data_IF_678484416704
#
_entry.id   IF_678484416704
#
_cell.length_a   1.000
_cell.length_b   1.000
_cell.length_c   1.000
_cell.angle_alpha   90.00
_cell.angle_beta   90.00
_cell.angle_gamma   90.00
#
_symmetry.space_group_name_H-M   'P 1'
#
loop_
_entity.id
_entity.type
_entity.pdbx_description
1 polymer ?
#
# COMPACT_ATOMS: atom_id res chain seq x y z
N UNK A 1 0.32 -13.70 6.01
CA UNK A 1 1.81 -13.97 5.28
C UNK A 1 2.35 -14.88 5.87
N UNK A 2 3.24 -15.53 5.44
CA UNK A 2 4.21 -16.60 5.91
C UNK A 2 4.93 -15.51 6.46
N UNK A 3 5.71 -16.13 8.34
CA UNK A 3 6.71 -15.20 8.80
C UNK A 3 8.21 -15.27 8.08
N UNK A 4 8.24 -16.51 7.51
CA UNK A 4 9.66 -16.98 6.43
C UNK A 4 9.10 -17.05 5.25
N UNK A 5 10.12 -17.09 3.88
CA UNK A 5 9.86 -17.14 3.10
C UNK A 5 10.55 -18.78 3.03
N UNK A 6 10.15 -19.84 2.23
CA UNK A 6 10.23 -21.17 1.71
C UNK A 6 11.57 -21.77 1.31
N UNK A 7 11.79 -20.41 -0.08
CA UNK A 7 13.16 -20.73 -0.80
C UNK A 7 14.12 -20.36 -0.07
N UNK A 8 14.15 -19.15 1.00
CA UNK A 8 15.14 -18.16 0.95
C UNK A 8 15.31 -17.97 2.53
N UNK A 9 14.60 -18.62 3.22
CA UNK A 9 14.37 -18.79 4.49
C UNK A 9 14.29 -17.17 5.53
N UNK A 10 14.30 -16.09 4.49
CA UNK A 10 13.99 -14.76 4.68
C UNK A 10 12.78 -14.09 5.82
N UNK A 11 13.33 -13.70 6.62
CA UNK A 11 12.42 -13.04 7.73
C UNK A 11 11.50 -12.08 7.22
N UNK A 12 10.28 -12.45 7.25
CA UNK A 12 9.28 -11.12 6.33
C UNK A 12 9.24 -10.10 7.10
N UNK A 13 9.13 -10.19 8.51
CA UNK A 13 9.00 -9.17 9.34
C UNK A 13 10.03 -8.95 10.53
N UNK A 14 11.06 -8.26 10.53
CA UNK A 14 12.54 -8.34 10.99
C UNK A 14 12.28 -7.62 12.71
N UNK A 15 11.85 -6.95 12.62
CA UNK A 15 11.18 -5.94 14.23
C UNK A 15 9.38 -5.49 14.52
N UNK A 16 9.41 -5.86 15.59
CA UNK A 16 7.85 -5.52 15.68
C UNK A 16 7.39 -4.40 15.12
N UNK A 17 6.09 -4.51 14.48
CA UNK A 17 5.71 -3.46 14.36
C UNK A 17 6.33 -2.54 12.10
N UNK A 18 7.20 -3.98 12.17
CA UNK A 18 7.92 -3.56 10.79
C UNK A 18 7.39 -2.91 9.75
N UNK A 19 5.85 -3.41 9.48
CA UNK A 19 5.09 -3.12 8.75
C UNK A 19 3.92 -1.78 8.96
N UNK A 20 4.75 -1.09 10.19
CA UNK A 20 3.63 -0.17 10.10
C UNK A 20 3.96 1.00 8.64
N UNK A 21 5.24 1.33 8.66
CA UNK A 21 5.61 1.40 7.02
C UNK A 21 5.35 1.71 5.90
N UNK A 22 4.46 0.17 5.59
CA UNK A 22 3.44 -0.19 4.67
C UNK A 22 2.14 0.29 4.62
N UNK A 23 1.59 0.66 5.78
CA UNK A 23 0.43 1.33 6.08
C UNK A 23 0.73 2.79 5.38
N UNK A 24 1.57 3.57 5.34
CA UNK A 24 2.09 5.29 4.70
C UNK A 24 1.81 4.78 3.05
N UNK A 25 2.69 3.71 2.50
CA UNK A 25 2.47 3.23 0.95
C UNK A 25 0.89 3.42 0.91
N UNK A 26 0.38 1.97 1.64
CA UNK A 26 -1.15 2.16 1.35
C UNK A 26 -2.28 3.45 1.45
N UNK A 27 -1.83 4.34 2.47
CA UNK A 27 -2.32 5.62 2.40
C UNK A 27 -1.94 6.60 1.31
N UNK A 28 -0.76 6.86 0.88
CA UNK A 28 -0.66 7.58 0.10
C UNK A 28 -0.89 6.83 -1.33
N UNK A 29 -0.98 5.58 -1.74
CA UNK A 29 -1.71 5.21 -2.98
C UNK A 29 -3.08 5.39 -3.23
N UNK A 30 -4.27 4.91 -2.02
CA UNK A 30 -5.30 5.53 -1.48
C UNK A 30 -5.89 6.88 -1.88
N UNK A 31 -4.80 7.58 -1.08
CA UNK A 31 -5.02 9.01 -1.28
C UNK A 31 -4.46 9.58 -3.31
N UNK A 32 -3.79 9.43 -3.56
CA UNK A 32 -3.49 9.25 -4.85
C UNK A 32 -4.74 9.16 -5.60
N UNK A 33 -4.78 8.34 -5.55
CA UNK A 33 -6.17 7.37 -6.13
C UNK A 33 -7.51 8.23 -6.17
N UNK A 34 -7.83 8.65 -5.21
CA UNK A 34 -8.75 9.80 -4.80
C UNK A 34 -8.78 10.93 -5.62
N UNK A 35 -7.83 11.34 -5.64
CA UNK A 35 -7.27 12.80 -6.34
C UNK A 35 -7.66 12.64 -8.04
N UNK A 36 -6.66 11.58 -8.08
CA UNK A 36 -7.08 11.48 -9.77
C UNK A 36 -8.11 11.00 -10.03
N UNK A 37 -9.29 10.63 -9.22
CA UNK A 37 -10.50 10.21 -9.98
C UNK A 37 -11.57 10.92 -9.26
N UNK A 38 -10.76 11.87 -8.56
CA UNK A 38 -11.95 13.02 -8.11
C UNK A 38 -11.90 14.31 -9.52
N UNK A 39 -10.60 14.55 -9.54
CA UNK A 39 -10.19 15.44 -11.15
C UNK A 39 -10.75 14.76 -12.53
N UNK A 40 -10.46 13.68 -12.34
CA UNK A 40 -10.99 13.21 -13.56
C UNK A 40 -12.56 13.19 -13.67
N UNK A 41 -13.11 12.46 -12.95
CA UNK A 41 -14.43 12.55 -13.00
C UNK A 41 -15.47 13.53 -12.88
N UNK A 42 -14.90 14.92 -12.11
CA UNK A 42 -15.85 16.11 -11.66
C UNK A 42 -15.19 16.73 -12.93
N UNK A 43 -14.37 17.35 -12.86
CA UNK A 43 -13.64 17.99 -14.50
C UNK A 43 -13.90 17.49 -15.49
N UNK A 44 -13.66 16.49 -15.85
CA UNK A 44 -13.40 15.87 -16.95
C UNK A 44 -14.62 15.23 -17.52
N UNK A 45 -15.44 14.59 -17.10
CA UNK A 45 -17.01 13.84 -16.61
C UNK A 45 -18.17 14.58 -16.51
N UNK A 46 -17.68 15.94 -15.59
CA UNK A 46 -19.02 16.83 -15.13
C UNK A 46 -19.98 16.11 -14.47
N UNK A 47 -19.32 15.55 -13.81
CA UNK A 47 -20.48 14.86 -12.40
C UNK A 47 -20.38 15.45 -10.96
N UNK A 48 -21.54 15.81 -10.46
CA UNK A 48 -21.22 16.55 -9.39
C UNK A 48 -21.35 16.01 -8.23
N UNK A 49 -20.71 17.34 -7.29
CA UNK A 49 -20.12 16.64 -5.93
C UNK A 49 -20.68 15.16 -5.45
N UNK A 50 -22.22 15.16 -5.32
CA UNK A 50 -23.13 14.55 -4.68
C UNK A 50 -23.24 12.89 -5.11
N UNK A 51 -23.13 13.00 -6.70
CA UNK A 51 -22.94 11.46 -7.18
C UNK A 51 -21.88 11.19 -6.79
N UNK A 52 -20.77 12.17 -6.91
CA UNK A 52 -19.08 11.10 -6.32
C UNK A 52 -19.00 11.05 -5.15
N UNK A 53 -19.91 11.72 -4.04
CA UNK A 53 -19.82 11.43 -2.49
C UNK A 53 -20.16 9.83 -2.75
N UNK A 54 -20.70 9.08 -2.71
CA UNK A 54 -20.87 7.62 -2.87
C UNK A 54 -19.57 6.78 -2.81
N UNK A 55 -18.96 6.66 -4.50
CA UNK A 55 -18.03 5.99 -5.02
C UNK A 55 -17.02 6.55 -4.38
N UNK A 56 -16.66 7.17 -4.50
CA UNK A 56 -15.54 7.72 -3.56
C UNK A 56 -15.13 7.44 -2.26
N UNK A 57 -15.98 7.43 -1.37
CA UNK A 57 -16.71 6.84 -0.34
C UNK A 57 -16.04 5.00 -0.53
N UNK A 58 -16.58 5.04 -1.19
CA UNK A 58 -16.32 3.07 -1.27
C UNK A 58 -14.95 2.44 -1.40
N UNK A 59 -14.43 3.73 -2.56
CA UNK A 59 -13.16 3.40 -3.16
C UNK A 59 -11.97 3.85 -1.76
N UNK A 60 -12.76 4.76 -1.09
CA UNK A 60 -11.75 4.99 0.13
C UNK A 60 -11.82 4.06 1.18
N UNK A 61 -12.65 3.13 1.54
CA UNK A 61 -12.68 1.96 2.15
C UNK A 61 -12.26 0.51 1.44
N UNK A 62 -12.57 0.41 0.55
CA UNK A 62 -12.28 -0.70 -0.31
C UNK A 62 -10.70 -1.11 -1.00
N UNK A 63 -10.08 0.25 -1.31
CA UNK A 63 -8.73 0.70 -2.07
C UNK A 63 -7.61 0.18 -0.92
N UNK A 64 -7.90 0.71 0.37
CA UNK A 64 -6.78 -0.09 1.08
C UNK A 64 -7.04 -1.61 2.09
N UNK A 65 -8.13 -2.14 1.43
CA UNK A 65 -8.49 -3.42 2.03
C UNK A 65 -7.67 -4.47 1.28
N UNK A 66 -7.98 -4.51 -0.22
CA UNK A 66 -7.13 -4.69 -1.48
C UNK A 66 -5.83 -4.70 -1.52
N UNK A 67 -5.62 -3.67 -1.45
CA UNK A 67 -3.93 -3.26 -1.01
C UNK A 67 -3.56 -3.55 -0.26
N UNK A 68 -3.69 -3.94 0.60
CA UNK A 68 -3.36 -4.05 1.95
C UNK A 68 -1.96 -5.22 2.04
N UNK A 69 -2.12 -6.29 1.15
CA UNK A 69 -1.09 -7.40 0.67
C UNK A 69 -0.32 -6.70 0.01
N UNK A 70 -0.46 -5.69 -0.84
CA UNK A 70 0.36 -5.04 -1.73
C UNK A 70 1.39 -4.07 -1.41
N UNK A 71 0.46 -3.54 -0.48
CA UNK A 71 1.71 -2.63 0.75
C UNK A 71 2.76 -3.08 0.52
N UNK A 72 2.05 -4.11 1.71
CA UNK A 72 3.31 -4.48 2.75
C UNK A 72 4.75 -5.91 1.40
N UNK A 73 4.23 -6.39 0.65
CA UNK A 73 5.16 -6.30 -0.54
C UNK A 73 5.88 -5.65 -1.14
N UNK A 74 5.44 -4.44 -1.22
CA UNK A 74 6.12 -3.11 -1.72
C UNK A 74 7.14 -2.90 -0.93
N UNK A 75 6.80 -2.58 0.03
CA UNK A 75 7.25 -1.85 1.36
C UNK A 75 8.64 -2.79 1.38
N UNK A 76 8.17 -4.32 1.50
CA UNK A 76 9.57 -5.17 1.63
C UNK A 76 10.57 -4.88 0.83
N UNK A 77 10.03 -5.08 -0.46
CA UNK A 77 10.95 -4.86 -1.36
C UNK A 77 11.93 -3.63 -1.56
N UNK A 78 11.05 -2.37 -1.61
CA UNK A 78 11.53 -1.32 -1.03
C UNK A 78 13.21 -1.34 0.01
N UNK A 79 12.12 -1.69 1.14
CA UNK A 79 13.58 -2.11 2.11
C UNK A 79 14.74 -3.28 1.52
N UNK A 80 14.21 -3.89 0.92
CA UNK A 80 15.79 -4.91 0.39
C UNK A 80 16.68 -4.60 -0.68
N UNK A 81 15.97 -3.00 -1.77
CA UNK A 81 16.83 -2.40 -1.87
C UNK A 81 17.85 -1.55 -1.64
N UNK A 82 17.09 -0.62 -0.24
CA UNK A 82 17.60 0.11 0.40
C UNK A 82 18.32 -0.19 1.60
N UNK A 83 18.15 -1.57 2.16
CA UNK A 83 19.10 -1.83 3.40
C UNK A 83 19.34 -3.34 2.87
N UNK A 84 20.44 -3.79 1.49
CA UNK A 84 20.51 -4.66 1.38
C UNK A 84 21.73 -5.63 2.46
N UNK A 85 22.36 -4.55 3.27
CA UNK A 85 23.34 -5.43 3.94
C UNK A 85 22.34 -5.81 5.41
N UNK A 86 21.26 -5.03 5.73
CA UNK A 86 20.80 -5.52 7.18
C UNK A 86 19.71 -7.34 6.90
N UNK A 87 19.59 -7.50 5.66
CA UNK A 87 19.34 -8.82 5.53
C UNK A 87 20.89 -10.20 5.52
N UNK A 88 22.17 -9.64 5.35
CA UNK A 88 23.12 -10.26 5.92
C UNK A 88 23.80 -10.36 7.08
N UNK A 89 23.16 -9.71 8.06
CA UNK A 89 23.43 -9.57 8.94
C UNK A 89 22.82 -10.55 10.11
N UNK A 90 21.74 -11.16 9.24
CA UNK A 90 20.55 -11.60 10.26
C UNK A 90 20.69 -13.32 9.85
N UNK A 91 21.72 -13.78 8.95
CA UNK A 91 21.81 -15.01 8.61
C UNK A 91 22.73 -15.81 9.67
#
# INVERSE_FOLDING_TARGET
>A
MHERCEACNLKYERDRGYFLGSTYINYGWTGMLLVVLYFGLHFGCGFTNTQLSFPLAAVFIGVPIVMWRHARSIWLAMDCVFDRTGFAEDE
#
